data_IF_944081831860
#
_entry.id   IF_944081831860
#
_cell.length_a   1.000
_cell.length_b   1.000
_cell.length_c   1.000
_cell.angle_alpha   90.00
_cell.angle_beta   90.00
_cell.angle_gamma   90.00
#
_symmetry.space_group_name_H-M   'P 1'
#
loop_
_entity.id
_entity.type
_entity.pdbx_description
1 polymer ?
#
# COMPACT_ATOMS: atom_id res chain seq x y z
N UNK A 1 61.25 10.48 29.72
CA UNK A 1 61.72 8.51 30.72
C UNK A 1 61.57 9.22 31.98
N UNK A 2 60.05 8.47 32.49
CA UNK A 2 59.51 8.34 34.17
C UNK A 2 58.83 7.40 34.26
N UNK A 3 59.63 6.43 34.85
CA UNK A 3 58.31 5.30 35.75
C UNK A 3 57.55 5.65 36.82
N UNK A 4 56.87 5.44 36.82
CA UNK A 4 56.19 4.84 38.38
C UNK A 4 55.10 3.71 38.54
N UNK A 5 55.68 2.35 39.32
CA UNK A 5 54.49 1.58 39.22
C UNK A 5 53.23 1.74 40.09
N UNK A 6 52.62 1.42 40.08
CA UNK A 6 51.80 1.05 41.87
C UNK A 6 50.49 -0.42 41.46
N UNK A 7 51.49 -1.45 41.96
CA UNK A 7 50.33 -2.59 42.13
C UNK A 7 49.34 -2.20 43.28
N UNK A 8 48.20 -2.44 43.58
CA UNK A 8 47.95 -2.19 45.07
C UNK A 8 46.18 -3.42 44.97
N UNK A 9 46.51 -4.22 45.97
CA UNK A 9 45.47 -5.34 46.53
C UNK A 9 44.39 -4.93 46.51
N UNK A 10 43.53 -5.33 46.53
CA UNK A 10 42.47 -6.11 47.54
C UNK A 10 41.30 -5.08 47.31
N UNK A 11 39.92 -5.94 47.11
CA UNK A 11 38.97 -6.16 48.09
C UNK A 11 37.73 -6.23 47.61
N UNK A 12 37.04 -7.67 47.88
CA UNK A 12 35.68 -8.06 48.27
C UNK A 12 34.61 -7.15 48.09
N UNK A 13 33.42 -6.30 47.52
CA UNK A 13 32.37 -6.22 48.17
C UNK A 13 31.32 -5.82 47.31
N UNK A 14 29.97 -6.49 47.38
CA UNK A 14 28.81 -6.42 46.75
C UNK A 14 28.24 -7.11 45.79
N UNK A 15 28.04 -8.35 45.80
CA UNK A 15 26.21 -8.71 45.45
C UNK A 15 25.46 -7.52 44.85
N UNK A 16 25.33 -8.07 43.56
CA UNK A 16 23.66 -8.07 43.49
C UNK A 16 23.39 -8.66 42.13
N UNK A 17 22.11 -9.58 43.04
CA UNK A 17 21.43 -10.03 41.92
C UNK A 17 20.29 -9.24 40.83
N UNK A 18 20.55 -9.37 40.17
CA UNK A 18 19.52 -8.48 38.58
C UNK A 18 18.83 -9.81 38.78
N UNK A 19 17.15 -9.84 38.64
CA UNK A 19 16.29 -11.01 38.35
C UNK A 19 16.34 -10.82 37.00
N UNK A 20 16.19 -11.64 36.71
CA UNK A 20 15.76 -12.14 35.09
C UNK A 20 14.18 -11.87 34.75
N UNK A 21 13.69 -10.67 35.51
CA UNK A 21 12.22 -10.97 34.97
C UNK A 21 12.12 -10.85 33.69
N UNK A 22 10.96 -12.15 33.81
CA UNK A 22 10.35 -12.25 32.35
C UNK A 22 9.26 -11.12 31.67
N UNK A 23 9.43 -10.87 30.33
CA UNK A 23 8.61 -10.29 29.40
C UNK A 23 8.70 -11.42 28.33
N UNK A 24 7.16 -11.83 27.95
CA UNK A 24 6.61 -12.16 27.22
C UNK A 24 6.92 -10.91 26.01
N UNK A 25 6.86 -11.31 24.50
CA UNK A 25 6.67 -12.43 23.91
C UNK A 25 7.10 -12.08 22.78
N UNK A 26 6.53 -13.11 21.65
CA UNK A 26 6.53 -12.83 20.33
C UNK A 26 7.23 -11.55 19.47
N UNK A 27 8.37 -12.37 19.11
CA UNK A 27 9.22 -11.87 17.94
C UNK A 27 7.76 -11.69 17.42
N UNK A 28 7.59 -10.68 16.54
CA UNK A 28 6.17 -10.29 15.52
C UNK A 28 7.27 -10.64 14.43
N UNK A 29 6.89 -11.90 13.86
CA UNK A 29 7.30 -12.30 12.35
C UNK A 29 6.76 -10.73 12.07
N UNK A 30 7.30 -9.70 11.12
CA UNK A 30 6.85 -8.94 10.56
C UNK A 30 6.51 -9.78 8.93
N UNK A 31 5.24 -9.97 8.86
CA UNK A 31 5.12 -10.92 7.76
C UNK A 31 4.69 -9.18 6.99
N UNK A 32 5.94 -9.48 5.83
CA UNK A 32 5.66 -8.51 5.15
C UNK A 32 4.40 -8.34 4.06
N UNK A 33 3.69 -7.64 4.26
CA UNK A 33 2.25 -7.71 3.45
C UNK A 33 2.23 -8.06 2.37
N UNK A 34 2.55 -9.36 1.73
CA UNK A 34 2.45 -9.74 0.51
C UNK A 34 1.77 -8.62 -0.81
N UNK A 35 2.87 -8.19 -1.29
CA UNK A 35 2.44 -6.57 -2.17
C UNK A 35 2.16 -7.06 -2.88
N UNK A 36 0.63 -6.80 -2.90
CA UNK A 36 -0.40 -6.60 -2.97
C UNK A 36 -0.11 -6.70 -5.07
N UNK A 37 -0.42 -8.05 -5.62
CA UNK A 37 -0.46 -8.27 -7.20
C UNK A 37 -0.95 -7.52 -7.73
N UNK A 38 -0.37 -6.62 -8.77
CA UNK A 38 -1.61 -5.34 -9.49
C UNK A 38 -2.92 -6.28 -10.12
N UNK A 39 -4.36 -6.49 -9.99
CA UNK A 39 -4.66 -6.88 -10.05
C UNK A 39 -5.62 -5.98 -11.54
N UNK A 40 -5.14 -6.35 -12.53
CA UNK A 40 -5.14 -6.52 -13.78
C UNK A 40 -5.92 -6.55 -14.32
N UNK A 41 -7.54 -6.20 -14.23
CA UNK A 41 -8.98 -6.71 -15.20
C UNK A 41 -8.31 -6.29 -16.67
N UNK A 42 -8.55 -7.29 -17.73
CA UNK A 42 -8.39 -7.28 -19.24
C UNK A 42 -9.79 -7.18 -19.10
N UNK A 43 -10.64 -6.05 -20.06
CA UNK A 43 -11.86 -5.78 -20.98
C UNK A 43 -11.88 -5.90 -22.33
N UNK A 44 -12.13 -6.64 -22.58
CA UNK A 44 -12.65 -6.49 -24.02
C UNK A 44 -13.87 -5.98 -24.77
N UNK A 45 -13.91 -4.99 -25.05
CA UNK A 45 -15.50 -4.51 -25.86
C UNK A 45 -15.07 -4.46 -27.20
N UNK A 46 -16.02 -5.06 -27.58
CA UNK A 46 -16.03 -5.46 -28.94
C UNK A 46 -17.58 -4.95 -29.58
N UNK A 47 -17.16 -5.08 -30.84
CA UNK A 47 -18.96 -4.03 -31.74
C UNK A 47 -18.50 -2.43 -31.75
N UNK A 48 -17.34 -2.42 -31.40
CA UNK A 48 -17.18 -0.80 -31.61
C UNK A 48 -17.36 -0.17 -32.66
N UNK A 49 -18.37 1.17 -33.12
CA UNK A 49 -18.39 1.81 -34.37
C UNK A 49 -17.15 2.56 -34.88
N UNK A 50 -16.80 2.26 -36.12
CA UNK A 50 -15.38 3.17 -36.51
C UNK A 50 -15.46 4.44 -35.93
N UNK A 51 -16.02 5.10 -36.41
CA UNK A 51 -16.60 6.33 -35.95
C UNK A 51 -15.87 6.89 -34.47
N UNK A 52 -16.56 5.76 -34.01
CA UNK A 52 -16.33 5.97 -31.86
C UNK A 52 -15.14 5.63 -32.29
N UNK A 53 -14.55 4.90 -32.20
CA UNK A 53 -12.88 4.86 -32.23
C UNK A 53 -12.24 5.51 -32.83
N UNK A 54 -12.38 6.05 -34.21
CA UNK A 54 -11.68 7.55 -34.46
C UNK A 54 -11.90 8.54 -33.21
N UNK A 55 -13.13 8.75 -32.67
CA UNK A 55 -13.76 10.00 -32.11
C UNK A 55 -12.44 9.56 -30.72
N UNK A 56 -12.30 8.78 -29.95
CA UNK A 56 -11.32 8.06 -29.12
C UNK A 56 -10.68 8.24 -29.38
N UNK A 57 -9.40 8.06 -30.72
CA UNK A 57 -8.07 8.66 -30.58
C UNK A 57 -7.96 9.52 -30.80
N UNK A 58 -8.75 10.63 -31.28
CA UNK A 58 -8.64 11.72 -31.20
C UNK A 58 -8.42 12.72 -29.78
N UNK A 59 -9.55 12.38 -29.04
CA UNK A 59 -9.08 12.63 -28.04
C UNK A 59 -8.28 12.80 -26.73
N UNK A 60 -7.94 10.88 -27.06
CA UNK A 60 -6.85 10.77 -26.45
C UNK A 60 -5.62 10.97 -26.92
N UNK A 61 -5.55 11.62 -28.31
CA UNK A 61 -4.09 12.16 -29.04
C UNK A 61 -3.79 13.58 -28.06
N UNK A 62 -5.08 14.20 -27.95
CA UNK A 62 -5.26 15.46 -27.54
C UNK A 62 -4.99 15.97 -26.37
N UNK A 63 -4.91 14.60 -25.18
CA UNK A 63 -4.48 14.77 -23.71
C UNK A 63 -3.21 13.79 -23.76
N UNK A 64 -2.37 13.74 -25.01
CA UNK A 64 -0.96 12.86 -24.65
C UNK A 64 -1.23 11.80 -23.96
N UNK A 65 -2.48 11.19 -24.49
CA UNK A 65 -2.50 9.54 -23.60
C UNK A 65 -2.79 8.72 -24.61
N UNK A 66 -2.72 7.34 -24.30
CA UNK A 66 -3.03 5.81 -24.99
C UNK A 66 -4.43 5.77 -24.58
N UNK A 67 -4.76 5.38 -25.37
CA UNK A 67 -6.43 4.57 -26.12
C UNK A 67 -6.51 4.11 -24.77
N UNK A 68 -5.94 3.22 -24.15
CA UNK A 68 -6.57 2.56 -23.07
C UNK A 68 -6.69 3.06 -21.42
N UNK A 69 -5.22 4.32 -21.19
CA UNK A 69 -5.37 5.54 -20.37
C UNK A 69 -6.82 6.22 -20.35
N UNK A 70 -6.88 6.40 -21.47
CA UNK A 70 -8.22 7.51 -21.62
C UNK A 70 -9.06 7.40 -21.31
N UNK A 71 -9.62 5.69 -21.81
CA UNK A 71 -10.93 4.63 -21.36
C UNK A 71 -10.79 4.67 -20.07
N UNK A 72 -9.65 3.91 -19.69
CA UNK A 72 -9.84 4.07 -17.68
C UNK A 72 -10.36 4.88 -17.04
N UNK A 73 -9.44 6.08 -17.30
CA UNK A 73 -9.67 7.50 -16.68
C UNK A 73 -11.29 7.94 -16.91
N UNK A 74 -11.62 7.87 -17.95
CA UNK A 74 -13.36 7.48 -18.19
C UNK A 74 -14.35 6.66 -17.38
N UNK A 75 -14.26 5.34 -17.77
CA UNK A 75 -14.56 4.45 -17.09
C UNK A 75 -14.54 4.64 -15.62
N UNK A 76 -13.42 5.02 -15.28
CA UNK A 76 -13.30 5.34 -13.28
C UNK A 76 -14.23 6.43 -12.80
N UNK A 77 -14.45 7.70 -13.88
CA UNK A 77 -15.48 8.76 -13.63
C UNK A 77 -16.73 8.78 -13.59
N UNK A 78 -17.26 7.94 -14.58
CA UNK A 78 -18.66 7.27 -15.00
C UNK A 78 -18.74 6.57 -13.67
N UNK A 79 -17.83 5.36 -13.72
CA UNK A 79 -18.32 4.53 -11.97
C UNK A 79 -18.44 5.21 -10.71
N UNK A 80 -17.53 6.39 -10.54
CA UNK A 80 -17.52 7.18 -9.36
C UNK A 80 -19.53 7.85 -9.55
N UNK A 81 -19.21 8.21 -10.68
CA UNK A 81 -20.60 9.30 -10.64
C UNK A 81 -22.10 8.34 -10.43
N UNK A 82 -21.97 7.28 -10.89
CA UNK A 82 -22.72 6.19 -10.58
C UNK A 82 -22.89 5.65 -9.29
N UNK A 83 -21.99 5.67 -8.50
CA UNK A 83 -22.25 5.25 -7.14
C UNK A 83 -22.48 6.13 -6.32
N UNK A 84 -21.78 7.60 -6.51
CA UNK A 84 -22.05 8.92 -6.07
C UNK A 84 -24.41 8.89 -5.98
N UNK A 85 -24.27 8.63 -7.23
CA UNK A 85 -25.77 8.51 -7.26
C UNK A 85 -26.51 7.60 -6.74
N UNK A 86 -26.09 6.20 -6.29
CA UNK A 86 -26.75 5.40 -5.88
C UNK A 86 -26.96 5.59 -3.91
N UNK A 87 -25.39 5.97 -4.08
CA UNK A 87 -25.74 6.77 -2.04
C UNK A 87 -26.64 7.74 -2.13
N UNK A 88 -26.78 8.28 -2.57
CA UNK A 88 -28.13 9.76 -2.52
C UNK A 88 -29.33 8.63 -2.60
N UNK A 89 -29.35 7.63 -3.40
CA UNK A 89 -30.58 6.90 -3.24
C UNK A 89 -30.90 6.38 -2.18
N UNK A 90 -30.27 6.12 -1.12
CA UNK A 90 -30.42 5.79 0.83
C UNK A 90 -30.25 4.18 0.06
N UNK A 91 -30.26 3.16 1.62
CA UNK A 91 -30.47 1.71 1.28
C UNK A 91 -31.85 1.35 1.03
N UNK A 92 -32.10 0.73 -0.78
CA UNK A 92 -33.13 -0.02 -0.58
C UNK A 92 -33.59 -0.97 0.55
N UNK A 93 -34.69 -0.76 1.43
CA UNK A 93 -34.90 -2.30 2.03
C UNK A 93 -34.65 -4.06 1.34
N UNK A 94 -34.01 -4.70 1.58
CA UNK A 94 -34.13 -5.50 0.34
C UNK A 94 -35.54 -6.20 1.34
N UNK A 95 -36.68 -6.37 0.90
CA UNK A 95 -37.47 -7.54 1.05
C UNK A 95 -37.02 -9.09 0.87
#
# INVERSE_FOLDING_TARGET
MGKIHTNARSANRRGRRTNFGARSGQSARTVTPLAKTPTVQILTISNVPRDLLGAIDELAARQDRSRSSFIRRELQRIVAEYQAKDALRGPTPRN
#
